data_IF_371943757717
#
_entry.id   IF_371943757717
#
_cell.length_a   1.000
_cell.length_b   1.000
_cell.length_c   1.000
_cell.angle_alpha   90.00
_cell.angle_beta   90.00
_cell.angle_gamma   90.00
#
_symmetry.space_group_name_H-M   'P 1'
#
loop_
_entity.id
_entity.type
_entity.pdbx_description
1 polymer ?
#
# COMPACT_ATOMS: atom_id res chain seq x y z
N UNK A 1 28.21 13.39 9.72
CA UNK A 1 26.66 13.06 10.08
C UNK A 1 25.96 11.76 11.08
N UNK A 2 25.86 12.24 12.10
CA UNK A 2 25.47 11.93 13.16
C UNK A 2 24.46 10.81 13.12
N UNK A 3 24.74 9.47 12.95
CA UNK A 3 23.99 8.04 12.84
C UNK A 3 23.08 8.30 14.19
N UNK A 4 21.74 8.62 13.95
CA UNK A 4 20.88 8.45 15.07
C UNK A 4 20.61 6.83 15.55
N UNK A 5 21.74 6.26 16.83
CA UNK A 5 21.81 5.35 16.72
C UNK A 5 20.05 4.16 16.96
N UNK A 6 18.93 4.81 17.13
CA UNK A 6 18.16 4.59 17.68
C UNK A 6 17.24 3.44 16.38
N UNK A 7 17.67 3.98 15.17
CA UNK A 7 16.79 3.70 13.82
C UNK A 7 17.87 2.22 13.57
N UNK A 8 18.66 2.12 13.44
CA UNK A 8 19.29 0.72 12.73
C UNK A 8 18.89 -0.11 13.53
N UNK A 9 19.08 -0.08 15.23
CA UNK A 9 18.58 -1.25 15.92
C UNK A 9 17.22 -2.13 16.26
N UNK A 10 16.27 -1.16 15.84
CA UNK A 10 14.58 -1.59 15.64
C UNK A 10 14.43 -3.08 14.73
N UNK A 11 13.55 -3.84 15.05
CA UNK A 11 12.77 -4.70 14.62
C UNK A 11 11.62 -4.03 13.29
N UNK A 12 11.64 -5.12 12.21
CA UNK A 12 10.60 -4.43 11.45
C UNK A 12 9.18 -4.02 12.02
N UNK A 13 8.45 -4.76 12.81
CA UNK A 13 7.70 -4.64 13.48
C UNK A 13 7.31 -3.68 14.38
N UNK A 14 8.40 -2.94 15.15
CA UNK A 14 8.51 -1.78 15.38
C UNK A 14 8.26 -0.58 14.54
N UNK A 15 8.82 -0.48 13.73
CA UNK A 15 8.32 0.69 12.66
C UNK A 15 7.05 -0.05 12.46
N UNK A 16 6.66 -0.89 12.02
CA UNK A 16 5.11 -1.50 11.59
C UNK A 16 3.87 -0.62 12.68
N UNK A 17 4.23 -1.06 13.83
CA UNK A 17 3.69 -0.74 14.68
C UNK A 17 3.49 0.65 15.49
N UNK A 18 4.79 1.61 15.59
CA UNK A 18 4.71 2.87 16.16
C UNK A 18 4.76 3.91 14.77
N UNK A 19 5.15 3.49 13.66
CA UNK A 19 5.13 4.52 12.87
C UNK A 19 4.17 4.37 11.76
N UNK A 20 3.97 3.80 11.14
CA UNK A 20 3.59 3.05 9.98
C UNK A 20 1.91 2.51 10.28
N UNK A 21 1.65 2.20 11.61
CA UNK A 21 0.02 1.81 11.92
C UNK A 21 -0.37 3.43 11.74
N UNK A 22 0.31 4.19 12.59
CA UNK A 22 0.06 5.72 13.05
C UNK A 22 -0.03 6.25 11.61
N UNK A 23 0.70 6.53 10.84
CA UNK A 23 0.02 7.44 9.73
C UNK A 23 -0.64 6.44 8.42
N UNK A 24 -0.59 4.88 8.84
CA UNK A 24 -1.45 4.69 7.41
C UNK A 24 -3.11 4.19 7.32
N UNK A 25 -2.87 3.51 9.14
CA UNK A 25 -4.12 3.26 9.57
C UNK A 25 -5.33 4.15 9.77
N UNK A 26 -4.90 5.36 10.16
CA UNK A 26 -6.27 6.46 9.98
C UNK A 26 -6.77 6.90 8.78
N UNK A 27 -6.09 6.87 7.90
CA UNK A 27 -6.64 7.33 6.52
C UNK A 27 -7.70 6.38 5.82
N UNK A 28 -8.05 5.34 6.53
CA UNK A 28 -8.60 4.64 6.43
C UNK A 28 -10.23 3.75 6.88
N UNK A 29 -10.02 4.80 8.44
CA UNK A 29 -11.14 4.58 9.93
C UNK A 29 -12.27 4.89 9.15
N UNK A 30 -12.43 6.23 8.24
CA UNK A 30 -14.08 6.38 7.89
C UNK A 30 -14.47 5.38 6.72
N UNK A 31 -13.66 4.91 6.14
CA UNK A 31 -13.70 3.88 4.69
C UNK A 31 -14.51 2.45 5.01
N UNK A 32 -14.99 2.23 3.86
CA UNK A 32 -15.42 0.61 4.57
C UNK A 32 -14.51 -0.59 3.89
N UNK A 33 -13.01 -0.09 4.57
CA UNK A 33 -11.67 -0.73 4.41
C UNK A 33 -11.40 -1.49 5.64
N UNK A 34 -11.04 -2.30 5.27
CA UNK A 34 -9.80 -2.92 7.13
C UNK A 34 -8.68 -2.92 6.41
N UNK A 35 -7.39 -2.63 7.05
CA UNK A 35 -6.19 -3.06 6.91
C UNK A 35 -5.37 -3.73 7.22
N UNK A 36 -6.24 -5.40 6.75
CA UNK A 36 -5.41 -6.23 7.53
C UNK A 36 -3.83 -6.49 7.76
N UNK A 37 -3.23 -6.19 8.87
CA UNK A 37 -1.70 -6.49 9.20
C UNK A 37 -1.31 -7.82 9.69
N UNK A 38 0.25 -7.52 9.69
CA UNK A 38 0.55 -9.12 9.89
C UNK A 38 0.49 -10.05 8.97
N UNK A 39 1.71 -10.71 7.89
CA UNK A 39 1.93 -11.64 6.97
C UNK A 39 0.22 -11.89 6.77
N UNK A 40 -0.37 -11.32 5.67
CA UNK A 40 -1.58 -11.57 5.51
C UNK A 40 -1.61 -12.13 4.18
N UNK A 41 -2.38 -12.94 3.94
CA UNK A 41 -2.66 -13.65 2.41
C UNK A 41 -3.73 -13.31 1.16
N UNK A 42 -3.32 -12.63 0.24
CA UNK A 42 -4.02 -12.42 -1.07
C UNK A 42 -4.67 -13.10 -1.01
N UNK A 43 -6.31 -13.17 -1.25
CA UNK A 43 -7.25 -13.96 -1.50
C UNK A 43 -7.15 -13.33 -3.28
N UNK A 44 -7.09 -12.62 -4.05
CA UNK A 44 -6.72 -12.65 -5.37
C UNK A 44 -5.72 -13.12 -5.96
N UNK A 45 -4.83 -13.25 -4.84
CA UNK A 45 -3.70 -14.40 -5.50
C UNK A 45 -3.82 -15.78 -5.49
N UNK A 46 -4.73 -16.04 -4.29
CA UNK A 46 -5.14 -17.24 -3.90
C UNK A 46 -6.15 -17.58 -5.22
N UNK A 47 -6.96 -17.11 -5.66
CA UNK A 47 -7.95 -17.37 -6.56
C UNK A 47 -7.83 -17.28 -8.07
N UNK A 48 -6.95 -16.57 -8.42
CA UNK A 48 -6.16 -16.61 -9.77
C UNK A 48 -5.10 -18.16 -9.39
N UNK A 49 -4.67 -18.59 -8.70
CA UNK A 49 -3.14 -19.86 -8.57
C UNK A 49 -4.59 -20.80 -8.73
N UNK A 50 -5.51 -20.94 -8.16
CA UNK A 50 -6.72 -21.64 -8.10
C UNK A 50 -7.71 -22.01 -9.27
N UNK A 51 -7.48 -21.37 -10.17
CA UNK A 51 -8.56 -21.01 -11.31
C UNK A 51 -8.94 -22.46 -12.02
N UNK A 52 -7.80 -22.85 -12.18
CA UNK A 52 -8.03 -24.95 -12.64
C UNK A 52 -8.01 -26.04 -11.97
N UNK A 53 -8.23 -25.63 -10.21
CA UNK A 53 -7.95 -26.34 -9.64
C UNK A 53 -8.88 -27.68 -9.51
N UNK A 54 -8.62 -28.94 -8.86
CA UNK A 54 -9.52 -30.09 -8.89
C UNK A 54 -9.93 -30.29 -7.11
N UNK A 55 -10.86 -30.78 -7.47
CA UNK A 55 -11.67 -31.21 -5.73
C UNK A 55 -10.22 -31.96 -4.84
N UNK A 56 -9.48 -33.00 -5.75
CA UNK A 56 -8.07 -33.80 -5.23
C UNK A 56 -6.82 -32.94 -5.36
N UNK A 57 -6.64 -32.19 -5.45
CA UNK A 57 -5.65 -31.15 -5.15
C UNK A 57 -5.56 -30.14 -4.10
N UNK A 58 -4.07 -30.26 -3.24
CA UNK A 58 -4.02 -29.37 -2.30
C UNK A 58 -4.06 -27.32 -2.99
N UNK A 59 -5.17 -27.18 -2.27
CA UNK A 59 -4.96 -25.49 -2.15
C UNK A 59 -4.11 -24.75 -1.95
N UNK A 60 -3.40 -24.23 -3.58
CA UNK A 60 -2.44 -23.05 -3.60
C UNK A 60 -2.75 -21.71 -2.81
N UNK A 61 -1.91 -21.70 -1.52
CA UNK A 61 -2.06 -20.07 -1.11
C UNK A 61 -1.63 -18.59 -2.09
N UNK A 62 -2.36 -17.95 -1.59
CA UNK A 62 -2.01 -16.81 -2.17
C UNK A 62 -0.66 -15.89 -1.97
N UNK A 63 -0.16 -15.01 -2.48
CA UNK A 63 0.55 -14.29 -2.23
C UNK A 63 0.41 -13.59 -0.62
N UNK A 64 1.66 -13.67 0.03
CA UNK A 64 1.59 -13.63 1.35
C UNK A 64 2.32 -11.56 1.89
N UNK A 65 1.92 -10.64 2.22
CA UNK A 65 2.40 -9.58 2.39
C UNK A 65 2.04 -8.96 3.81
N UNK A 66 2.89 -7.55 4.09
CA UNK A 66 2.48 -7.39 5.53
C UNK A 66 1.55 -6.95 5.65
N UNK A 67 0.64 -6.16 4.77
CA UNK A 67 -0.61 -5.68 5.15
C UNK A 67 -1.87 -5.78 3.92
N UNK A 68 -3.02 -5.92 3.65
CA UNK A 68 -4.06 -5.85 2.91
C UNK A 68 -5.47 -5.20 2.79
N UNK A 69 -4.82 -4.49 1.76
CA UNK A 69 -6.47 -3.09 2.12
C UNK A 69 -7.68 -4.34 1.58
N UNK A 70 -8.89 -4.68 2.35
CA UNK A 70 -9.50 -5.37 1.98
C UNK A 70 -11.30 -4.60 2.15
N UNK A 71 -12.17 -5.08 1.78
CA UNK A 71 -13.57 -4.32 1.84
C UNK A 71 -14.02 -5.14 3.22
N UNK A 72 -14.74 -4.68 3.93
CA UNK A 72 -15.37 -4.98 5.14
C UNK A 72 -16.22 -6.10 4.80
N UNK A 73 -16.28 -7.48 5.66
CA UNK A 73 -16.74 -8.24 5.13
C UNK A 73 -16.94 -9.19 4.01
N UNK A 74 -15.95 -8.62 3.47
CA UNK A 74 -16.07 -9.07 1.76
C UNK A 74 -14.60 -10.05 1.55
N UNK A 75 -14.31 -10.41 0.36
CA UNK A 75 -12.98 -10.91 -0.08
C UNK A 75 -11.89 -9.63 -0.94
N UNK A 76 -12.98 -8.93 -1.45
CA UNK A 76 -12.37 -7.98 -2.28
C UNK A 76 -11.07 -7.02 -1.90
N UNK A 77 -9.97 -6.94 -2.63
CA UNK A 77 -8.46 -6.51 -2.00
C UNK A 77 -8.56 -5.41 -2.81
N UNK A 78 -8.04 -3.80 -2.55
CA UNK A 78 -7.79 -2.67 -2.92
C UNK A 78 -6.18 -2.37 -3.00
N UNK A 79 -5.38 -3.24 -2.14
CA UNK A 79 -4.09 -3.16 -2.11
C UNK A 79 -3.29 -3.79 -0.97
N UNK A 80 -1.95 -3.34 -1.13
CA UNK A 80 -1.23 -4.38 -0.43
C UNK A 80 -0.19 -3.25 0.18
N UNK A 81 0.62 -3.92 1.59
CA UNK A 81 1.61 -3.10 2.08
C UNK A 81 2.72 -4.19 2.05
N UNK A 82 3.85 -4.04 2.03
CA UNK A 82 5.61 -4.76 2.41
C UNK A 82 6.03 -3.26 2.92
N UNK A 83 6.86 -4.09 4.10
CA UNK A 83 7.55 -3.01 4.81
C UNK A 83 8.88 -4.22 4.99
N UNK A 84 10.06 -3.25 5.13
CA UNK A 84 11.55 -3.14 5.13
C UNK A 84 11.72 -2.91 6.62
N UNK A 85 12.88 -3.35 7.65
CA UNK A 85 13.42 -2.84 8.29
C UNK A 85 14.55 -1.94 7.92
N UNK A 86 15.25 -1.67 6.59
CA UNK A 86 16.46 -1.13 6.45
C UNK A 86 16.03 -0.63 4.46
N UNK A 87 16.27 0.83 4.49
CA UNK A 87 16.53 1.39 3.32
C UNK A 87 17.93 1.40 2.88
N UNK A 88 18.57 0.08 1.75
CA UNK A 88 19.40 0.35 0.67
C UNK A 88 19.43 1.07 -0.65
N UNK A 89 18.71 1.75 -0.34
CA UNK A 89 18.38 3.01 -1.30
C UNK A 89 17.42 1.96 -2.41
N UNK A 90 17.08 2.37 -3.57
CA UNK A 90 16.23 2.13 -4.95
C UNK A 90 16.65 0.90 -5.31
N UNK A 91 18.08 0.56 -5.20
CA UNK A 91 18.90 -0.57 -5.87
C UNK A 91 19.09 -1.53 -4.70
N UNK A 92 18.95 -1.48 -3.62
CA UNK A 92 18.29 -2.27 -2.84
C UNK A 92 18.00 -4.06 -2.90
N UNK A 93 18.50 -4.51 -2.72
CA UNK A 93 17.91 -5.97 -3.34
C UNK A 93 16.65 -6.14 -2.63
N UNK A 94 16.60 -5.99 -1.00
CA UNK A 94 15.11 -6.26 -0.34
C UNK A 94 14.21 -5.49 -0.81
N UNK A 95 14.08 -3.82 -1.47
CA UNK A 95 13.26 -2.99 -2.24
C UNK A 95 12.72 -3.57 -3.65
N UNK A 96 13.64 -4.51 -4.28
CA UNK A 96 13.16 -4.45 -5.70
C UNK A 96 12.81 -5.79 -5.34
N UNK A 97 12.89 -6.98 -4.87
CA UNK A 97 12.28 -8.10 -4.50
C UNK A 97 10.60 -7.60 -3.53
N UNK A 98 10.54 -7.24 -2.90
CA UNK A 98 9.38 -6.64 -1.95
C UNK A 98 8.45 -5.96 -3.44
N UNK A 99 9.13 -4.72 -3.91
CA UNK A 99 8.15 -4.62 -4.79
C UNK A 99 7.95 -4.87 -5.79
N UNK A 100 8.52 -6.09 -6.35
CA UNK A 100 8.05 -6.97 -7.49
C UNK A 100 6.86 -8.20 -6.75
N UNK A 101 6.78 -7.82 -5.43
CA UNK A 101 5.89 -9.19 -4.73
C UNK A 101 5.01 -8.47 -4.78
N UNK A 102 4.69 -6.73 -4.24
CA UNK A 102 3.68 -6.43 -4.25
C UNK A 102 2.98 -5.77 -5.65
N UNK A 103 3.83 -5.62 -6.45
CA UNK A 103 3.46 -5.42 -8.41
C UNK A 103 2.03 -6.66 -8.09
N UNK A 104 3.14 -7.76 -7.93
CA UNK A 104 2.53 -9.04 -8.91
C UNK A 104 1.00 -9.55 -7.56
N UNK A 105 1.00 -8.67 -6.62
CA UNK A 105 0.04 -8.89 -6.03
C UNK A 105 -1.31 -8.28 -6.04
N UNK A 106 -1.00 -6.91 -6.88
CA UNK A 106 -1.77 -5.61 -7.18
C UNK A 106 -2.22 -5.83 -8.28
N UNK A 107 -1.67 -6.38 -9.00
CA UNK A 107 -2.43 -7.22 -10.56
C UNK A 107 -3.31 -8.03 -10.35
N UNK A 108 -2.95 -9.16 -9.39
CA UNK A 108 -4.16 -10.06 -9.28
C UNK A 108 -5.23 -9.56 -8.88
N UNK A 109 -5.24 -8.19 -7.53
CA UNK A 109 -6.24 -7.95 -7.36
C UNK A 109 -6.97 -6.69 -7.60
N UNK A 110 -6.28 -6.14 -8.86
CA UNK A 110 -6.84 -5.51 -10.17
C UNK A 110 -7.79 -5.97 -10.86
N UNK A 111 -7.02 -7.56 -11.37
CA UNK A 111 -8.17 -8.73 -12.08
C UNK A 111 -9.06 -8.83 -11.74
N UNK A 112 -9.09 -9.03 -10.92
CA UNK A 112 -10.36 -9.47 -9.62
C UNK A 112 -10.92 -8.99 -9.57
N UNK A 113 -11.00 -7.71 -9.58
CA UNK A 113 -11.68 -6.08 -9.04
C UNK A 113 -12.50 -5.86 -10.72
N UNK A 114 -11.47 -6.24 -11.66
CA UNK A 114 -12.06 -6.17 -13.19
C UNK A 114 -13.06 -7.13 -13.76
N UNK A 115 -13.23 -8.22 -12.98
CA UNK A 115 -14.09 -9.13 -12.94
C UNK A 115 -15.10 -9.15 -12.55
N UNK A 116 -15.16 -8.85 -11.16
CA UNK A 116 -16.40 -8.39 -10.58
C UNK A 116 -17.39 -7.00 -11.40
N UNK A 117 -16.48 -6.17 -12.30
CA UNK A 117 -17.06 -5.31 -12.79
C UNK A 117 -17.58 -5.82 -14.59
N UNK A 118 -17.88 -7.11 -14.43
CA UNK A 118 -17.88 -7.77 -15.69
C UNK A 118 -17.15 -7.19 -17.19
N UNK A 119 -16.07 -6.99 -16.47
CA UNK A 119 -15.24 -6.56 -17.78
C UNK A 119 -15.49 -5.15 -18.35
N UNK A 120 -16.31 -4.56 -18.01
CA UNK A 120 -17.16 -3.68 -18.40
C UNK A 120 -16.20 -2.46 -18.46
N UNK A 121 -16.05 -1.78 -20.17
CA UNK A 121 -14.61 -0.99 -19.84
C UNK A 121 -14.09 0.37 -19.06
N UNK A 122 -16.05 0.96 -19.19
CA UNK A 122 -16.31 2.39 -18.49
C UNK A 122 -15.90 2.27 -17.24
N UNK A 123 -16.40 1.12 -16.35
CA UNK A 123 -15.73 1.13 -15.11
C UNK A 123 -14.15 0.60 -14.96
N UNK A 124 -13.90 -0.46 -15.82
CA UNK A 124 -12.41 -1.09 -15.53
C UNK A 124 -11.67 0.13 -15.99
N UNK A 125 -11.84 1.20 -16.44
CA UNK A 125 -10.52 2.39 -16.56
C UNK A 125 -10.90 2.93 -15.30
N UNK A 126 -11.73 3.34 -14.06
CA UNK A 126 -11.71 3.93 -13.53
C UNK A 126 -11.53 3.02 -12.26
N UNK A 127 -10.89 1.96 -12.36
CA UNK A 127 -10.23 1.20 -11.24
C UNK A 127 -8.83 1.43 -11.20
N UNK A 128 -8.39 1.41 -9.90
CA UNK A 128 -7.16 1.24 -9.42
C UNK A 128 -6.73 0.86 -7.79
N UNK A 129 -5.88 0.07 -7.77
CA UNK A 129 -5.23 -0.11 -6.63
C UNK A 129 -4.23 -0.02 -6.29
N UNK A 130 -4.03 0.27 -5.08
CA UNK A 130 -2.67 0.78 -4.14
C UNK A 130 -1.65 0.09 -3.46
N UNK A 131 -0.12 -0.08 -4.03
CA UNK A 131 0.63 -0.68 -3.03
C UNK A 131 1.41 0.45 -2.47
N UNK A 132 1.55 -0.22 -0.99
CA UNK A 132 2.77 0.60 0.19
C UNK A 132 4.16 0.04 0.27
N UNK A 133 5.02 0.67 -0.25
CA UNK A 133 6.26 -0.17 -0.08
C UNK A 133 6.84 0.46 1.48
N UNK A 134 6.92 0.19 2.58
CA UNK A 134 7.82 0.95 3.63
C UNK A 134 8.98 0.27 4.17
N UNK A 135 10.39 1.18 4.00
CA UNK A 135 11.75 0.56 4.79
C UNK A 135 12.32 1.56 5.46
N UNK A 136 12.74 1.27 6.67
CA UNK A 136 12.65 2.03 7.57
C UNK A 136 11.74 3.62 8.27
N UNK A 137 12.39 4.66 8.15
CA UNK A 137 11.52 5.89 7.69
C UNK A 137 11.16 6.54 6.78
N UNK A 138 11.29 5.83 5.44
CA UNK A 138 10.68 5.73 4.42
C UNK A 138 9.63 5.24 3.50
N UNK A 139 8.82 5.92 2.96
CA UNK A 139 7.60 5.13 2.06
C UNK A 139 7.71 5.53 1.23
N UNK A 140 6.96 4.81 0.27
CA UNK A 140 7.03 5.10 -1.18
C UNK A 140 5.27 4.32 -1.78
N UNK A 141 4.52 4.85 -2.21
CA UNK A 141 3.01 4.50 -2.48
C UNK A 141 3.13 4.00 -4.10
N UNK A 142 2.68 3.41 -4.70
CA UNK A 142 2.66 3.06 -5.99
C UNK A 142 1.38 3.10 -6.48
N UNK A 143 0.42 3.05 -7.20
CA UNK A 143 -0.89 3.09 -8.38
C UNK A 143 -1.04 2.12 -9.34
N UNK A 144 -1.72 1.21 -9.33
CA UNK A 144 -2.07 0.09 -10.27
C UNK A 144 -3.46 0.20 -10.78
N UNK A 145 -3.29 0.22 -12.58
CA UNK A 145 -4.47 1.34 -12.66
C UNK A 145 -4.94 0.19 -14.62
N UNK A 146 -5.79 0.13 -15.13
CA UNK A 146 -5.98 -0.30 -16.19
C UNK A 146 -6.50 0.71 -17.42
N UNK A 147 -5.78 1.70 -17.68
CA UNK A 147 -6.29 2.55 -18.12
C UNK A 147 -7.27 2.70 -19.96
N UNK A 148 -6.60 1.36 -20.64
CA UNK A 148 -7.32 0.62 -22.02
C UNK A 148 -7.93 0.15 -21.98
N UNK A 149 -8.20 -0.54 -20.32
CA UNK A 149 -9.06 -1.80 -19.99
C UNK A 149 -8.52 -2.79 -19.69
N UNK A 150 -7.38 -2.70 -20.72
CA UNK A 150 -6.61 -4.07 -20.79
C UNK A 150 -5.08 -3.88 -20.57
N UNK A 151 -4.44 -2.93 -20.41
CA UNK A 151 -3.38 -3.00 -20.23
C UNK A 151 -2.83 -2.16 -18.76
N UNK A 152 -2.13 -3.74 -18.00
CA UNK A 152 -1.64 -2.77 -16.49
C UNK A 152 -0.58 -1.64 -16.76
N UNK A 153 -1.19 -0.59 -15.85
CA UNK A 153 -0.12 0.31 -15.91
C UNK A 153 0.19 0.54 -14.33
N UNK A 154 1.74 0.34 -13.93
CA UNK A 154 2.57 0.76 -12.75
C UNK A 154 2.93 2.47 -12.62
N UNK A 155 2.39 2.85 -11.89
CA UNK A 155 3.07 4.41 -11.29
C UNK A 155 3.29 3.83 -9.85
N UNK A 156 5.08 4.55 -9.77
CA UNK A 156 5.56 4.83 -8.56
C UNK A 156 5.66 6.47 -8.23
N UNK A 157 4.95 6.51 -7.36
CA UNK A 157 5.46 7.94 -6.59
C UNK A 157 6.39 8.16 -6.15
N UNK A 158 6.17 9.36 -5.94
CA UNK A 158 7.73 10.09 -5.45
C UNK A 158 7.78 9.30 -3.90
N UNK A 159 8.78 9.39 -3.60
CA UNK A 159 9.60 8.44 -2.17
C UNK A 159 9.28 9.51 -1.32
N UNK A 160 8.62 9.42 -0.16
CA UNK A 160 9.05 10.26 1.04
C UNK A 160 9.84 9.96 2.12
N UNK A 161 9.92 10.76 2.83
CA UNK A 161 10.71 10.07 4.12
C UNK A 161 10.06 11.10 5.23
N UNK A 162 9.90 10.33 6.65
CA UNK A 162 9.31 10.35 8.02
C UNK A 162 10.09 10.74 9.04
N UNK A 163 10.25 12.36 9.35
CA UNK A 163 10.98 12.57 10.22
C UNK A 163 10.64 12.44 11.52
N UNK A 164 11.35 11.36 12.14
CA UNK A 164 11.59 10.27 13.07
C UNK A 164 11.63 10.86 14.76
N UNK A 165 12.02 11.91 14.98
CA UNK A 165 12.53 12.64 15.81
C UNK A 165 10.98 13.67 15.92
N UNK A 166 10.73 14.63 14.68
CA UNK A 166 9.30 15.72 15.31
C UNK A 166 8.34 14.26 15.22
N UNK A 167 8.18 13.14 14.89
CA UNK A 167 7.30 12.20 14.93
C UNK A 167 6.93 11.34 15.70
N UNK A 168 8.11 11.44 16.55
CA UNK A 168 7.99 10.47 17.66
C UNK A 168 7.90 11.32 19.04
N UNK A 169 8.33 12.73 18.71
CA UNK A 169 7.86 14.05 19.97
C UNK A 169 6.79 13.90 20.36
N UNK A 170 6.45 13.30 21.65
CA UNK A 170 5.78 13.05 22.64
C UNK A 170 5.13 14.22 23.50
N UNK A 171 6.33 15.14 23.04
CA UNK A 171 6.41 16.38 24.20
C UNK A 171 5.49 17.91 23.53
N UNK A 172 4.03 17.54 23.28
CA UNK A 172 3.67 18.74 23.51
C UNK A 172 2.37 18.06 24.74
N UNK A 173 2.06 19.19 25.63
CA UNK A 173 0.91 19.23 26.53
C UNK A 173 -0.83 19.77 25.85
N UNK A 174 -1.47 18.77 25.39
CA UNK A 174 -2.32 18.06 24.51
C UNK A 174 -3.42 17.16 25.03
N UNK A 175 -4.40 17.82 26.02
CA UNK A 175 -5.46 16.92 25.56
C UNK A 175 -5.88 15.42 25.61
N UNK A 176 -5.19 14.63 26.34
CA UNK A 176 -5.72 13.46 26.64
C UNK A 176 -6.20 12.53 25.39
N UNK A 177 -5.87 12.85 24.33
CA UNK A 177 -7.01 11.99 22.99
C UNK A 177 -5.98 12.18 21.67
N UNK A 178 -5.40 11.05 21.33
CA UNK A 178 -4.41 10.88 21.04
C UNK A 178 -5.29 10.98 19.20
N UNK A 179 -5.09 12.00 18.98
CA UNK A 179 -5.65 12.62 17.36
C UNK A 179 -4.33 13.02 16.60
N UNK A 180 -4.14 12.30 15.26
CA UNK A 180 -2.71 13.06 14.85
C UNK A 180 -3.19 14.52 14.60
N UNK A 181 -2.23 15.13 14.67
CA UNK A 181 -2.33 16.93 14.75
C UNK A 181 -3.09 17.33 13.63
N UNK A 182 -3.82 17.77 13.25
CA UNK A 182 -5.03 17.68 12.24
C UNK A 182 -4.22 19.25 11.11
N UNK A 183 -3.01 19.65 11.36
CA UNK A 183 -2.48 20.34 10.69
C UNK A 183 -1.88 19.73 9.21
N UNK A 184 -2.35 19.16 8.59
CA UNK A 184 -1.39 18.92 7.40
C UNK A 184 -1.46 20.42 6.57
N UNK A 185 -0.11 21.05 6.72
CA UNK A 185 0.10 22.53 6.08
C UNK A 185 -0.02 22.21 4.44
N UNK A 186 -0.64 22.47 4.71
CA UNK A 186 -1.12 22.78 2.69
C UNK A 186 -0.76 23.71 1.37
N UNK A 187 0.71 22.71 1.71
CA UNK A 187 1.93 23.84 1.02
C UNK A 187 2.21 22.47 0.20
N UNK A 188 1.85 21.72 -0.85
CA UNK A 188 2.10 22.17 -2.22
C UNK A 188 0.97 21.07 -2.84
N UNK A 189 -0.24 20.83 -3.38
CA UNK A 189 -0.37 19.62 -4.08
C UNK A 189 -1.46 20.48 -5.03
N UNK A 190 -0.68 21.15 -6.06
CA UNK A 190 -1.36 21.71 -7.19
C UNK A 190 -1.50 20.96 -8.32
N UNK A 191 -3.02 20.29 -8.28
CA UNK A 191 -3.41 19.54 -9.31
C UNK A 191 -3.22 20.12 -10.36
N UNK A 192 -2.37 19.89 -12.00
CA UNK A 192 -2.18 20.14 -13.36
C UNK A 192 -3.74 20.32 -13.73
N UNK A 193 -4.16 21.79 -14.51
CA UNK A 193 -5.34 22.01 -15.15
C UNK A 193 -4.51 21.16 -16.45
N UNK A 194 -5.86 20.61 -16.55
CA UNK A 194 -5.97 19.74 -18.45
C UNK A 194 -6.20 21.19 -18.95
N UNK A 195 -5.26 21.82 -19.89
CA UNK A 195 -5.25 22.06 -21.37
C UNK A 195 -6.32 21.73 -22.41
N UNK A 196 -7.57 21.88 -22.35
CA UNK A 196 -7.92 21.43 -23.42
C UNK A 196 -7.66 21.45 -24.97
N UNK A 197 -7.21 19.96 -25.30
CA UNK A 197 -6.74 20.07 -26.65
C UNK A 197 -8.24 20.80 -27.48
N UNK A 198 -8.32 21.98 -28.16
CA UNK A 198 -8.99 22.40 -29.46
C UNK A 198 -8.45 21.55 -30.40
N UNK A 199 -9.81 20.91 -31.07
CA UNK A 199 -9.73 19.88 -32.02
C UNK A 199 -9.07 20.73 -33.41
#
# INVERSE_FOLDING_TARGET
MDENPIVDSLLEGWYEMNMWSRVIDPAFDNLNIDLVRGESMSYASSDRKNLTRETNDRKKLGRKGDGVFRLRKDRLEFGAIETGRKWEGKSGTKYMTDSLKICKMLKDMLNQLAIECDMKEDLVRKLQVVGILNGANRIQVMTVDLPKGYITHIRYNKQDEVDLENFLDDSDNQDGYHTPPRTVSSKTFVTPQKEALKL
#
